data_IF_792943054003
#
_entry.id   IF_792943054003
#
_cell.length_a   1.000
_cell.length_b   1.000
_cell.length_c   1.000
_cell.angle_alpha   90.00
_cell.angle_beta   90.00
_cell.angle_gamma   90.00
#
_symmetry.space_group_name_H-M   'P 1'
#
loop_
_entity.id
_entity.type
_entity.pdbx_description
1 polymer ?
#
# COMPACT_ATOMS: atom_id res chain seq x y z
N UNK A 1 -15.78 18.88 0.82
CA UNK A 1 -15.28 17.41 0.44
C UNK A 1 -14.37 17.36 -0.56
N UNK A 2 -14.37 18.32 -1.55
CA UNK A 2 -13.43 18.08 -2.54
C UNK A 2 -12.02 18.42 -2.39
N UNK A 3 -11.55 18.98 -1.30
CA UNK A 3 -10.18 19.32 -0.38
C UNK A 3 -10.34 17.27 0.16
N UNK A 4 -10.59 16.65 0.01
CA UNK A 4 -10.41 14.97 0.69
C UNK A 4 -10.17 14.23 -0.47
N UNK A 5 -8.77 13.79 -0.44
CA UNK A 5 -8.64 12.85 -1.47
C UNK A 5 -8.82 11.18 -1.74
N UNK A 6 -9.53 10.29 -1.84
CA UNK A 6 -9.94 9.07 -1.76
C UNK A 6 -8.73 8.31 -2.65
N UNK A 7 -7.72 7.24 -1.89
CA UNK A 7 -6.91 6.51 -2.67
C UNK A 7 -7.77 5.46 -2.96
N UNK A 8 -7.91 4.93 -4.08
CA UNK A 8 -8.58 4.37 -4.59
C UNK A 8 -8.26 3.42 -6.00
N UNK A 9 -8.19 2.38 -6.09
CA UNK A 9 -7.35 1.50 -6.85
C UNK A 9 -7.80 1.39 -8.32
N UNK A 10 -9.68 1.65 -8.31
CA UNK A 10 -9.99 2.24 -9.86
C UNK A 10 -10.39 3.35 -10.11
N UNK A 11 -9.55 4.37 -9.42
CA UNK A 11 -9.73 5.85 -10.17
C UNK A 11 -9.13 5.78 -11.34
N UNK A 12 -9.45 6.66 -12.28
CA UNK A 12 -8.89 6.90 -13.56
C UNK A 12 -7.38 7.60 -13.78
N UNK A 13 -7.34 8.28 -12.50
CA UNK A 13 -5.86 9.31 -12.87
C UNK A 13 -5.09 8.97 -11.50
N UNK A 14 -3.48 8.64 -11.54
CA UNK A 14 -2.54 8.43 -10.79
C UNK A 14 -2.44 9.62 -9.68
N UNK A 15 -1.66 9.42 -7.88
CA UNK A 15 -1.43 10.63 -7.57
C UNK A 15 -0.48 11.13 -8.13
N UNK A 16 -0.03 12.48 -7.56
CA UNK A 16 0.53 12.67 -8.66
C UNK A 16 1.33 14.48 -7.54
N UNK A 17 2.70 14.87 -8.01
CA UNK A 17 2.99 15.34 -7.16
C UNK A 17 2.38 17.00 -6.65
N UNK A 18 1.57 16.88 -7.83
CA UNK A 18 1.00 18.41 -7.55
C UNK A 18 -0.57 18.23 -7.15
N UNK A 19 -0.74 17.13 -6.65
CA UNK A 19 -1.56 16.65 -5.52
C UNK A 19 -1.52 16.94 -4.01
N UNK A 20 -0.14 17.46 -4.16
CA UNK A 20 0.45 18.09 -2.78
C UNK A 20 0.71 19.28 -3.37
N UNK A 21 0.27 20.73 -3.76
CA UNK A 21 0.08 21.84 -3.65
C UNK A 21 -0.87 22.28 -2.93
N UNK A 22 -1.82 21.97 -1.95
CA UNK A 22 -2.77 22.56 -1.17
C UNK A 22 -4.09 22.37 -1.50
N UNK A 23 -3.98 21.79 -2.87
CA UNK A 23 -5.54 20.74 -3.58
C UNK A 23 -6.21 20.25 -2.79
N UNK A 24 -5.28 19.31 -1.83
CA UNK A 24 -6.20 18.60 -0.76
C UNK A 24 -5.47 18.60 0.71
N UNK A 25 -6.70 18.72 1.63
CA UNK A 25 -6.43 18.65 2.65
C UNK A 25 -5.71 17.33 3.92
N UNK A 26 -6.65 16.40 3.30
CA UNK A 26 -6.64 15.26 3.73
C UNK A 26 -6.10 14.26 2.17
N UNK A 27 -6.06 12.70 2.78
CA UNK A 27 -5.81 11.95 1.88
C UNK A 27 -6.69 10.42 2.63
N UNK A 28 -7.55 10.39 2.11
CA UNK A 28 -8.37 8.79 2.82
C UNK A 28 -8.19 7.42 2.20
N UNK A 29 -7.57 6.92 2.88
CA UNK A 29 -7.31 5.24 2.64
C UNK A 29 -8.66 4.46 2.91
N UNK A 30 -8.94 3.98 2.00
CA UNK A 30 -10.35 3.27 1.82
C UNK A 30 -9.97 1.49 2.30
N UNK A 31 -10.29 1.21 3.37
CA UNK A 31 -10.09 -0.16 3.74
C UNK A 31 -9.46 -1.04 2.71
N UNK A 32 -8.51 -1.28 2.95
CA UNK A 32 -7.36 -1.83 2.09
C UNK A 32 -6.59 -2.75 2.06
N UNK A 33 -6.74 -3.57 3.71
CA UNK A 33 -6.50 -4.62 4.21
C UNK A 33 -7.20 -5.46 3.33
N UNK A 34 -6.98 -6.07 2.48
CA UNK A 34 -5.94 -7.52 2.22
C UNK A 34 -5.88 -8.86 1.71
N UNK A 35 -7.04 -9.03 1.46
CA UNK A 35 -7.64 -9.86 0.63
C UNK A 35 -7.01 -10.20 -0.87
N UNK A 36 -6.14 -11.21 -1.39
CA UNK A 36 -5.79 -11.68 -3.04
C UNK A 36 -6.51 -12.47 -3.02
N UNK A 37 -7.77 -12.19 -4.15
CA UNK A 37 -8.14 -11.14 -4.91
C UNK A 37 -8.67 -9.77 -4.06
N UNK A 38 -8.61 -8.80 -4.88
CA UNK A 38 -9.21 -7.32 -3.74
C UNK A 38 -10.63 -7.67 -3.69
N UNK A 39 -11.29 -7.68 -2.62
CA UNK A 39 -12.94 -7.54 -2.15
C UNK A 39 -13.54 -5.97 -2.31
N UNK A 40 -12.68 -4.75 -2.81
CA UNK A 40 -13.10 -3.51 -3.19
C UNK A 40 -14.01 -2.99 -2.34
N UNK A 41 -13.24 -2.88 -1.13
CA UNK A 41 -14.58 -2.31 0.04
C UNK A 41 -14.55 -0.78 0.30
N UNK A 42 -13.21 -0.30 -1.09
CA UNK A 42 -13.45 1.08 -1.02
C UNK A 42 -14.70 1.62 -1.90
N UNK A 43 -15.69 0.66 -2.94
CA UNK A 43 -16.66 1.01 -3.29
C UNK A 43 -17.16 1.63 -2.64
N UNK A 44 -17.48 1.39 -0.75
CA UNK A 44 -18.62 1.93 -0.32
C UNK A 44 -18.53 3.52 0.25
N UNK A 45 -17.07 4.04 -0.55
CA UNK A 45 -16.62 5.20 -0.15
C UNK A 45 -17.17 5.93 -1.24
N UNK A 46 -17.03 5.25 -2.65
CA UNK A 46 -17.11 5.57 -3.91
C UNK A 46 -18.19 6.67 -4.25
N UNK A 47 -19.51 6.24 -3.33
CA UNK A 47 -20.86 6.93 -3.20
C UNK A 47 -20.90 8.31 -2.89
N UNK A 48 -19.45 8.77 -2.07
CA UNK A 48 -19.83 10.17 -1.44
C UNK A 48 -19.08 10.60 -2.18
N UNK A 49 -18.86 10.40 -3.08
CA UNK A 49 -17.93 11.19 -4.60
C UNK A 49 -17.09 12.10 -4.18
N UNK A 50 -15.88 12.06 -3.46
CA UNK A 50 -14.31 12.44 -3.11
C UNK A 50 -13.88 12.32 -4.49
N UNK A 51 -12.71 13.71 -4.72
CA UNK A 51 -11.93 12.91 -5.99
C UNK A 51 -11.23 12.09 -5.27
N UNK A 52 -11.15 11.00 -6.84
CA UNK A 52 -9.85 10.06 -6.30
C UNK A 52 -8.66 10.06 -6.98
N UNK A 53 -7.58 9.37 -6.40
CA UNK A 53 -6.44 9.05 -7.34
C UNK A 53 -6.13 7.49 -7.11
N UNK A 54 -5.30 6.97 -8.20
CA UNK A 54 -4.93 5.60 -7.45
C UNK A 54 -2.84 5.65 -7.36
N UNK A 55 -2.79 4.71 -6.68
CA UNK A 55 -1.42 4.33 -6.23
C UNK A 55 -0.77 3.02 -7.35
N UNK A 56 -0.98 2.84 -8.47
CA UNK A 56 -0.79 2.58 -9.43
C UNK A 56 -1.65 0.94 -9.21
N UNK A 57 -1.60 0.20 -10.50
CA UNK A 57 -2.10 -1.15 -10.77
C UNK A 57 -1.75 -2.22 -9.45
N UNK A 58 -0.87 -2.62 -8.72
CA UNK A 58 -0.41 -2.98 -8.01
C UNK A 58 -0.95 -2.96 -6.62
N UNK A 59 -1.64 -3.63 -6.04
CA UNK A 59 -1.98 -4.07 -4.15
C UNK A 59 -0.95 -3.51 -3.45
N UNK A 60 -0.87 -2.18 -2.57
CA UNK A 60 -0.13 -2.33 -1.62
C UNK A 60 -0.73 -2.50 -0.01
N UNK A 61 -0.22 -2.62 1.21
CA UNK A 61 -0.39 -2.50 2.43
C UNK A 61 -0.97 -1.23 2.61
N UNK A 62 -1.54 -0.97 3.75
CA UNK A 62 -1.98 0.10 3.85
C UNK A 62 -0.72 1.37 4.66
N UNK A 63 0.38 0.65 4.78
CA UNK A 63 1.65 1.27 6.08
C UNK A 63 2.16 1.34 4.38
N UNK A 64 2.54 0.56 3.56
CA UNK A 64 3.36 1.11 1.70
C UNK A 64 2.35 1.95 1.48
N UNK A 65 1.00 2.24 1.23
CA UNK A 65 0.00 3.03 0.28
C UNK A 65 0.52 4.63 1.03
N UNK A 66 0.62 4.65 2.47
CA UNK A 66 0.83 5.79 2.79
C UNK A 66 2.05 6.70 2.70
N UNK A 67 3.18 5.74 2.76
CA UNK A 67 4.61 5.81 2.55
C UNK A 67 4.57 6.42 0.89
N UNK A 68 4.31 5.78 0.27
CA UNK A 68 4.02 6.08 -1.24
C UNK A 68 3.00 7.44 -1.38
N UNK A 69 1.78 7.94 -1.10
CA UNK A 69 1.68 9.16 -1.14
C UNK A 69 2.42 9.72 -0.41
N UNK A 70 2.94 9.55 0.80
CA UNK A 70 4.10 10.86 1.51
C UNK A 70 5.13 10.96 0.52
N UNK A 71 5.75 9.70 -0.09
CA UNK A 71 7.07 10.21 -1.25
C UNK A 71 6.41 11.03 -2.55
N UNK A 72 5.23 10.93 -2.61
CA UNK A 72 4.65 11.64 -3.95
C UNK A 72 3.99 12.96 -3.77
N UNK A 73 2.82 13.23 -2.72
CA UNK A 73 2.91 14.54 -2.54
C UNK A 73 3.33 15.28 -1.56
N UNK A 74 4.74 14.81 -1.25
CA UNK A 74 5.11 15.54 0.21
C UNK A 74 6.82 15.78 -0.34
N UNK A 75 7.14 14.80 -1.20
CA UNK A 75 8.91 14.49 -1.29
C UNK A 75 9.01 15.10 -2.35
N UNK A 76 7.74 15.29 -3.35
CA UNK A 76 7.15 15.42 -4.93
C UNK A 76 8.26 14.75 -5.87
N UNK A 77 8.33 12.99 -5.44
CA UNK A 77 9.14 11.90 -6.07
C UNK A 77 7.26 11.38 -7.48
N UNK A 78 7.68 11.42 -8.60
CA UNK A 78 6.89 10.94 -9.32
C UNK A 78 6.76 9.12 -9.14
N UNK A 79 5.39 8.66 -9.12
CA UNK A 79 5.39 7.60 -8.74
C UNK A 79 5.80 6.51 -9.57
N UNK A 80 6.63 6.71 -10.97
CA UNK A 80 7.33 5.57 -11.59
C UNK A 80 8.63 5.84 -11.04
N UNK A 81 8.91 7.06 -10.54
CA UNK A 81 10.57 6.82 -9.80
C UNK A 81 10.53 6.26 -8.09
N UNK A 82 9.57 5.61 -7.22
CA UNK A 82 9.84 5.62 -6.79
C UNK A 82 10.04 3.66 -6.46
N UNK A 83 11.06 3.33 -5.84
CA UNK A 83 11.60 1.66 -6.12
C UNK A 83 10.87 1.05 -5.45
N UNK A 84 10.45 0.22 -6.17
CA UNK A 84 9.29 -1.28 -5.31
C UNK A 84 9.68 -2.21 -5.60
N UNK A 85 9.54 -3.06 -4.65
CA UNK A 85 9.45 -4.68 -4.48
C UNK A 85 8.46 -5.14 -5.17
N UNK A 86 7.99 -6.18 -5.56
CA UNK A 86 6.40 -6.42 -6.21
C UNK A 86 6.52 -7.71 -5.50
N UNK A 87 5.64 -8.35 -4.52
CA UNK A 87 5.37 -10.29 -4.33
C UNK A 87 6.44 -10.42 -3.27
N UNK A 88 7.36 -9.58 -2.68
CA UNK A 88 8.42 -9.92 -2.11
C UNK A 88 8.33 -11.78 -1.39
N UNK A 89 9.15 -12.07 -1.75
CA UNK A 89 9.06 -13.52 -0.64
C UNK A 89 10.12 -13.12 1.09
N UNK A 90 9.66 -13.47 1.67
CA UNK A 90 10.43 -12.90 3.16
C UNK A 90 11.49 -14.13 3.77
N UNK A 91 12.94 -15.07 3.67
CA UNK A 91 13.28 -15.77 4.25
C UNK A 91 13.66 -15.94 5.42
N UNK A 92 13.48 -16.47 5.92
CA UNK A 92 13.96 -16.96 7.49
C UNK A 92 14.90 -17.77 7.70
N UNK A 93 14.36 -19.01 7.12
CA UNK A 93 15.42 -20.30 6.99
C UNK A 93 15.30 -20.30 5.50
N UNK A 94 16.41 -21.75 5.16
CA UNK A 94 15.87 -23.19 3.99
C UNK A 94 14.38 -23.07 4.05
N UNK A 95 13.85 -23.99 5.33
CA UNK A 95 12.99 -24.32 5.28
C UNK A 95 11.42 -23.31 5.32
N UNK A 96 11.82 -22.13 5.70
CA UNK A 96 10.58 -21.06 6.25
C UNK A 96 11.03 -19.97 5.30
N UNK A 97 9.68 -19.69 4.55
CA UNK A 97 9.48 -18.36 4.24
C UNK A 97 8.14 -17.73 3.89
N UNK A 98 7.47 -16.67 3.88
CA UNK A 98 5.96 -15.94 3.70
C UNK A 98 6.50 -15.18 2.25
N UNK A 99 5.53 -15.54 0.99
CA UNK A 99 5.88 -14.68 0.31
C UNK A 99 4.52 -13.48 0.49
N UNK A 100 4.66 -12.30 0.10
CA UNK A 100 3.49 -10.96 0.29
C UNK A 100 3.05 -10.79 -1.08
N UNK A 101 1.81 -10.96 -0.84
CA UNK A 101 1.16 -10.41 -2.28
C UNK A 101 0.98 -9.31 -2.68
N UNK A 102 1.78 -7.96 -2.13
CA UNK A 102 1.46 -6.87 -2.22
C UNK A 102 2.68 -6.64 -2.86
N UNK A 103 2.29 -4.78 -3.48
CA UNK A 103 3.95 -3.99 -3.49
C UNK A 103 4.09 -3.30 -2.01
N UNK A 104 5.53 -3.16 -2.24
CA UNK A 104 6.22 -2.57 -0.87
C UNK A 104 7.53 -1.34 -1.59
N UNK A 105 7.58 -0.59 -1.35
CA UNK A 105 8.24 0.10 -1.07
C UNK A 105 9.93 -0.19 -1.02
N UNK A 106 11.07 -0.39 -1.70
CA UNK A 106 12.63 -0.72 -1.81
C UNK A 106 13.53 -0.05 -0.79
N UNK A 107 13.63 -0.81 0.07
CA UNK A 107 14.81 -0.02 0.88
C UNK A 107 16.34 -0.81 1.03
N UNK A 108 17.26 -0.44 0.21
CA UNK A 108 18.80 -1.27 0.42
C UNK A 108 18.33 -2.65 -0.54
N UNK A 109 17.38 -2.02 -1.23
CA UNK A 109 17.26 -4.03 -2.24
C UNK A 109 16.57 -4.95 -1.36
N UNK A 110 15.70 -4.51 0.18
CA UNK A 110 14.66 -5.34 0.39
C UNK A 110 13.13 -4.64 0.45
N UNK A 111 12.51 -5.61 0.89
CA UNK A 111 10.61 -4.66 1.42
C UNK A 111 11.14 -3.89 2.34
N UNK A 112 10.96 -2.51 2.45
CA UNK A 112 10.02 -1.60 3.89
C UNK A 112 9.39 -2.32 4.48
N UNK A 113 9.35 -3.05 5.85
CA UNK A 113 8.53 -3.41 6.34
C UNK A 113 8.13 -2.83 7.71
N UNK A 114 7.21 -2.36 8.35
CA UNK A 114 7.11 -1.90 9.85
C UNK A 114 7.77 -2.94 10.80
N UNK A 115 8.55 -1.90 11.71
CA UNK A 115 9.11 -2.52 12.70
C UNK A 115 8.38 -3.58 13.77
N UNK A 116 8.83 -4.85 13.88
CA UNK A 116 7.94 -6.05 14.35
C UNK A 116 7.15 -7.07 13.12
N UNK A 117 7.58 -6.15 11.84
CA UNK A 117 6.32 -7.60 11.08
C UNK A 117 6.70 -8.60 10.83
N UNK A 118 8.55 -8.49 10.49
CA UNK A 118 8.99 -9.76 10.58
C UNK A 118 9.16 -10.66 11.51
N UNK A 119 9.48 -10.25 12.51
CA UNK A 119 8.85 -10.78 13.82
C UNK A 119 7.80 -11.63 13.86
N UNK A 120 6.48 -11.20 13.88
CA UNK A 120 4.99 -11.51 13.50
C UNK A 120 4.75 -12.58 12.70
N UNK A 121 5.40 -12.22 11.32
CA UNK A 121 5.86 -13.49 10.43
C UNK A 121 6.41 -14.40 10.43
N UNK A 122 7.44 -14.56 11.38
CA UNK A 122 8.11 -15.75 11.87
C UNK A 122 7.33 -16.11 12.87
N UNK A 123 6.57 -15.30 13.95
CA UNK A 123 5.97 -16.12 14.76
C UNK A 123 4.48 -16.77 14.70
N UNK A 124 4.15 -16.56 13.37
CA UNK A 124 3.00 -16.92 12.58
C UNK A 124 3.50 -18.51 11.57
N UNK A 125 4.54 -18.51 11.39
CA UNK A 125 5.13 -19.83 11.18
C UNK A 125 4.64 -20.97 12.20
N UNK A 126 5.36 -20.50 13.33
CA UNK A 126 5.27 -21.37 14.56
C UNK A 126 4.46 -21.89 14.73
N UNK A 127 2.87 -21.09 14.40
CA UNK A 127 1.78 -22.15 14.87
C UNK A 127 1.49 -23.31 14.62
N UNK A 128 1.22 -24.01 15.46
CA UNK A 128 0.68 -25.44 14.87
C UNK A 128 -0.73 -25.57 14.30
N UNK A 129 -0.50 -26.26 13.16
CA UNK A 129 -2.07 -26.89 13.11
C UNK A 129 -3.18 -27.62 14.19
N UNK A 130 -4.13 -26.68 14.34
CA UNK A 130 -5.06 -27.29 15.39
C UNK A 130 -6.06 -27.69 14.74
N UNK A 131 -5.59 -29.31 14.14
CA UNK A 131 -6.70 -30.06 13.87
C UNK A 131 -8.01 -30.55 14.38
#
# INVERSE_FOLDING_TARGET
MEKVCLLDPKAGKEISPEDGDGRFECFLFGGILGDDPPRDRTSELRVLGFPTRHLGPIQMTTDTALGVAKLVVQDKIPLSEIPYIDHPTIVFNPKESVEMPFRYIAENGEPKLPPGMREHLHEDLNKSFDF
#
